data_IF_784256359293
#
_entry.id   IF_784256359293
#
_cell.length_a   1.000
_cell.length_b   1.000
_cell.length_c   1.000
_cell.angle_alpha   90.00
_cell.angle_beta   90.00
_cell.angle_gamma   90.00
#
_symmetry.space_group_name_H-M   'P 1'
#
loop_
_entity.id
_entity.type
_entity.pdbx_description
1 polymer ?
#
# COMPACT_ATOMS: atom_id res chain seq x y z
N UNK A 1 7.01 9.55 -20.47
CA UNK A 1 5.32 9.26 -20.29
C UNK A 1 4.74 10.29 -19.29
N UNK A 2 3.44 11.10 -19.43
CA UNK A 2 3.08 11.83 -18.38
C UNK A 2 2.81 10.94 -17.25
N UNK A 3 2.66 11.31 -15.81
CA UNK A 3 2.35 10.53 -14.40
C UNK A 3 0.83 10.42 -14.40
N UNK A 4 -0.07 9.06 -14.59
CA UNK A 4 -1.25 9.22 -14.37
C UNK A 4 -1.56 10.32 -13.01
N UNK A 5 -2.90 10.91 -13.16
CA UNK A 5 -3.28 11.42 -11.52
C UNK A 5 -3.47 10.49 -10.45
N UNK A 6 -3.58 8.90 -10.74
CA UNK A 6 -3.37 7.59 -9.55
C UNK A 6 -2.02 7.54 -9.41
N UNK A 7 -0.84 7.62 -10.44
CA UNK A 7 0.50 7.49 -10.33
C UNK A 7 1.00 8.84 -9.24
N UNK A 8 0.91 10.25 -9.10
CA UNK A 8 0.64 11.27 -8.43
C UNK A 8 0.25 10.45 -6.71
N UNK A 9 -0.97 10.41 -7.10
CA UNK A 9 -1.74 10.25 -5.47
C UNK A 9 -0.98 9.02 -4.81
N UNK A 10 -0.30 8.05 -5.67
CA UNK A 10 0.35 6.96 -5.51
C UNK A 10 1.82 7.24 -4.10
N UNK A 11 3.00 8.09 -5.29
CA UNK A 11 3.73 8.69 -4.82
C UNK A 11 3.18 9.43 -2.94
N UNK A 12 2.01 9.97 -3.59
CA UNK A 12 2.04 10.95 -2.38
C UNK A 12 1.28 9.69 -0.41
N UNK A 13 0.46 8.70 -1.50
CA UNK A 13 0.02 7.77 -0.25
C UNK A 13 1.84 7.22 0.17
N UNK A 14 2.47 6.74 -0.69
CA UNK A 14 3.63 6.10 -0.34
C UNK A 14 4.86 6.99 0.57
N UNK A 15 4.59 8.31 0.92
CA UNK A 15 5.17 9.14 1.56
C UNK A 15 4.81 9.05 2.82
N UNK A 16 3.20 9.88 2.94
CA UNK A 16 2.58 9.47 4.21
C UNK A 16 2.53 8.23 4.88
N UNK A 17 2.35 7.08 4.15
CA UNK A 17 2.52 5.51 4.84
C UNK A 17 3.81 5.45 5.48
N UNK A 18 4.72 6.30 4.68
CA UNK A 18 6.39 5.89 5.20
C UNK A 18 6.66 6.93 6.75
N UNK A 19 6.30 8.13 6.26
CA UNK A 19 6.02 8.63 7.47
C UNK A 19 5.76 8.61 8.39
N UNK A 20 4.21 7.74 8.27
CA UNK A 20 3.31 7.02 9.45
C UNK A 20 4.05 5.79 10.22
N UNK A 21 5.55 5.37 9.77
CA UNK A 21 6.45 4.54 10.04
C UNK A 21 5.64 2.47 9.56
N UNK A 22 5.29 3.24 8.37
CA UNK A 22 4.79 1.86 7.57
C UNK A 22 5.92 1.37 6.57
N UNK A 23 5.97 0.33 6.43
CA UNK A 23 7.40 -0.35 5.77
C UNK A 23 6.30 -1.02 4.63
N UNK A 24 6.35 0.36 3.20
CA UNK A 24 5.69 0.00 1.79
C UNK A 24 6.21 -1.18 1.28
N UNK A 25 5.81 -1.88 0.56
CA UNK A 25 6.48 -3.15 -0.33
C UNK A 25 5.47 -3.20 -1.22
N UNK A 26 5.89 -4.20 -2.29
CA UNK A 26 5.46 -4.78 -3.81
C UNK A 26 4.90 -6.01 -2.80
N UNK A 27 3.78 -6.50 -3.64
CA UNK A 27 2.72 -7.79 -3.72
C UNK A 27 4.04 -9.11 -4.11
N UNK A 28 4.77 -8.70 -4.65
CA UNK A 28 5.43 -9.93 -5.53
C UNK A 28 6.66 -10.33 -4.22
N UNK A 29 7.14 -8.85 -3.30
CA UNK A 29 7.92 -8.79 -2.36
C UNK A 29 7.70 -8.91 -0.85
N UNK A 30 6.76 -9.17 -1.08
CA UNK A 30 5.85 -8.58 0.24
C UNK A 30 6.33 -9.66 1.65
N UNK A 31 6.75 -9.23 2.53
CA UNK A 31 7.42 -9.35 4.00
C UNK A 31 6.45 -9.17 4.69
N UNK A 32 5.08 -9.54 5.39
CA UNK A 32 4.24 -9.16 6.30
C UNK A 32 5.16 -8.80 7.72
N UNK A 33 6.01 -9.95 8.55
CA UNK A 33 7.00 -9.50 9.36
C UNK A 33 7.93 -8.89 9.07
N UNK A 34 8.18 -7.89 8.35
CA UNK A 34 9.23 -7.06 8.11
C UNK A 34 9.31 -5.97 9.42
N UNK A 35 8.32 -5.74 9.85
CA UNK A 35 7.71 -4.74 10.73
C UNK A 35 6.56 -4.86 11.40
N UNK A 36 6.20 -3.65 12.69
CA UNK A 36 5.06 -3.94 13.59
C UNK A 36 3.60 -3.15 12.40
N UNK A 37 4.27 -2.85 11.40
CA UNK A 37 3.69 -1.99 10.13
C UNK A 37 3.64 -2.20 8.68
N UNK A 38 3.02 -2.81 8.06
CA UNK A 38 3.43 -3.13 6.53
C UNK A 38 2.46 -3.03 5.91
N UNK A 39 2.59 -2.22 4.46
CA UNK A 39 1.89 -1.63 3.86
C UNK A 39 1.90 -2.06 2.25
N UNK A 40 1.14 -2.77 1.92
CA UNK A 40 1.38 -3.93 0.81
C UNK A 40 1.02 -3.32 -0.84
N UNK A 41 1.52 -2.65 -1.74
CA UNK A 41 0.85 -2.11 -3.09
C UNK A 41 0.69 -3.85 -4.47
N UNK A 42 -0.55 -3.00 -4.34
CA UNK A 42 -1.09 -4.12 -5.66
C UNK A 42 -1.54 -4.80 -5.35
N UNK A 43 -2.60 -4.99 -4.38
CA UNK A 43 -2.51 -6.33 -3.53
C UNK A 43 -3.96 -7.02 -4.23
N UNK A 44 -3.95 -8.32 -4.74
CA UNK A 44 -5.06 -8.64 -5.68
C UNK A 44 -6.20 -9.48 -4.27
N UNK A 45 -7.30 -8.94 -4.22
CA UNK A 45 -8.40 -9.52 -3.40
C UNK A 45 -9.35 -10.91 -4.56
N UNK A 46 -10.29 -10.88 -3.78
CA UNK A 46 -11.53 -12.01 -4.61
C UNK A 46 -12.21 -11.23 -5.34
N UNK A 47 -12.40 -10.04 -5.13
CA UNK A 47 -13.37 -9.08 -6.10
C UNK A 47 -12.59 -7.68 -7.26
N UNK A 48 -11.41 -8.14 -7.01
CA UNK A 48 -10.13 -6.98 -7.93
C UNK A 48 -8.93 -6.88 -7.47
N UNK A 49 -8.54 -5.92 -7.13
CA UNK A 49 -7.33 -5.44 -6.39
C UNK A 49 -7.37 -3.84 -5.65
N UNK A 50 -6.49 -4.28 -4.38
CA UNK A 50 -6.75 -3.06 -3.55
C UNK A 50 -5.70 -2.67 -3.85
N UNK A 51 -5.51 -0.63 -3.91
CA UNK A 51 -4.01 -0.23 -4.01
C UNK A 51 -3.13 -0.40 -2.81
N UNK A 52 -3.61 -0.14 -1.73
CA UNK A 52 -2.55 -0.77 -0.76
C UNK A 52 -3.39 -1.87 0.37
N UNK A 53 -2.93 -3.23 0.90
CA UNK A 53 -2.86 -3.18 2.18
C UNK A 53 -2.30 -3.57 3.13
N UNK A 54 -2.75 -3.20 4.54
CA UNK A 54 -2.35 -2.84 5.60
C UNK A 54 -2.31 -3.94 7.01
N UNK A 55 -0.83 -4.45 7.01
CA UNK A 55 -0.83 -5.13 8.19
C UNK A 55 -0.29 -4.77 9.38
N UNK A 56 -1.02 -4.71 10.86
CA UNK A 56 -0.29 -4.51 11.51
C UNK A 56 0.13 -5.75 12.45
N UNK A 57 0.93 -5.79 13.03
CA UNK A 57 1.88 -7.06 13.77
C UNK A 57 1.36 -8.41 13.08
N UNK A 58 1.67 -8.56 11.77
CA UNK A 58 1.56 -9.31 10.65
C UNK A 58 -0.29 -9.85 10.44
N UNK A 59 -0.72 -8.79 11.14
CA UNK A 59 -2.36 -9.31 10.66
C UNK A 59 -3.17 -8.21 9.79
N UNK A 60 -3.92 -8.79 8.86
CA UNK A 60 -4.33 -7.72 8.01
C UNK A 60 -5.39 -6.78 8.77
N UNK A 61 -5.25 -5.40 8.98
CA UNK A 61 -6.09 -4.41 9.33
C UNK A 61 -7.37 -3.78 8.73
N UNK A 62 -6.84 -3.18 6.62
CA UNK A 62 -7.86 -3.00 6.19
C UNK A 62 -6.51 -2.53 5.11
N UNK A 63 -7.35 -1.99 4.13
CA UNK A 63 -7.34 -1.57 2.94
C UNK A 63 -7.16 -0.02 2.49
N UNK A 64 -6.16 0.61 1.81
CA UNK A 64 -6.23 1.80 1.30
C UNK A 64 -6.73 1.85 -0.37
N UNK A 65 -7.32 3.02 -0.70
CA UNK A 65 -7.78 2.81 -1.78
C UNK A 65 -7.08 4.27 -2.22
N UNK A 66 -6.51 4.49 -3.79
CA UNK A 66 -5.89 5.53 -4.03
C UNK A 66 -7.53 6.21 -5.06
N UNK A 67 -7.69 7.74 -4.34
CA UNK A 67 -8.44 8.66 -5.66
C UNK A 67 -7.97 9.16 -6.24
N UNK A 68 -8.34 9.87 -7.39
CA UNK A 68 -8.05 10.83 -8.44
C UNK A 68 -8.33 12.26 -7.75
N UNK A 69 -7.54 13.23 -7.31
CA UNK A 69 -8.21 14.28 -6.72
C UNK A 69 -8.82 15.20 -7.64
#
# INVERSE_FOLDING_TARGET
MPQTPEQLARIKIDRLLEQAGWIVQDYRSMNISAGPGVAVREFPLNTGFADYMLYADAQAIGVVEAKPE
#
